data_IF_453859845509
#
_entry.id   IF_453859845509
#
_cell.length_a   1.000
_cell.length_b   1.000
_cell.length_c   1.000
_cell.angle_alpha   90.00
_cell.angle_beta   90.00
_cell.angle_gamma   90.00
#
_symmetry.space_group_name_H-M   'P 1'
#
loop_
_entity.id
_entity.type
_entity.pdbx_description
1 polymer ?
#
# COMPACT_ATOMS: atom_id res chain seq x y z
N UNK A 1 45.18 -35.38 27.77
CA UNK A 1 43.72 -34.54 28.03
C UNK A 1 43.51 -33.67 28.90
N UNK A 2 42.61 -32.51 28.42
CA UNK A 2 43.06 -30.72 28.35
C UNK A 2 43.84 -29.95 27.90
N UNK A 3 43.39 -30.45 25.89
CA UNK A 3 43.64 -28.64 25.31
C UNK A 3 43.47 -29.12 23.86
N UNK A 4 42.30 -29.69 23.60
CA UNK A 4 41.75 -30.22 22.46
C UNK A 4 39.99 -29.90 22.40
N UNK A 5 39.66 -28.79 23.17
CA UNK A 5 38.19 -27.81 22.75
C UNK A 5 38.00 -26.88 22.86
N UNK A 6 39.09 -25.74 22.79
CA UNK A 6 38.93 -24.72 21.97
C UNK A 6 38.99 -24.20 20.80
N UNK A 7 39.35 -25.08 20.16
CA UNK A 7 39.72 -24.93 18.68
C UNK A 7 38.34 -25.32 17.76
N UNK A 8 37.10 -25.93 18.35
CA UNK A 8 35.94 -25.93 17.79
C UNK A 8 34.31 -25.04 17.75
N UNK A 9 35.05 -24.34 18.81
CA UNK A 9 33.54 -23.19 19.47
C UNK A 9 33.97 -21.56 18.48
N UNK A 10 34.69 -21.49 18.20
CA UNK A 10 35.29 -20.09 17.10
C UNK A 10 35.12 -20.09 15.97
N UNK A 11 34.68 -21.51 14.87
CA UNK A 11 34.19 -21.66 13.65
C UNK A 11 32.70 -21.26 13.65
N UNK A 12 31.86 -20.92 14.87
CA UNK A 12 30.38 -20.62 14.90
C UNK A 12 30.18 -19.25 14.74
N UNK A 13 31.16 -18.30 14.56
CA UNK A 13 30.99 -16.85 14.20
C UNK A 13 30.05 -16.88 12.46
N UNK A 14 29.17 -17.03 12.76
CA UNK A 14 28.08 -16.30 12.21
C UNK A 14 28.06 -15.63 11.33
N UNK A 15 28.74 -16.68 9.97
CA UNK A 15 28.16 -15.54 8.69
C UNK A 15 26.70 -15.48 8.61
N UNK A 16 26.45 -14.45 9.25
CA UNK A 16 25.19 -13.31 8.88
C UNK A 16 24.98 -12.90 7.34
N UNK A 17 24.62 -14.13 6.84
CA UNK A 17 24.85 -13.64 5.16
C UNK A 17 23.34 -12.46 5.20
N UNK A 18 23.13 -11.84 4.52
CA UNK A 18 22.07 -10.78 4.18
C UNK A 18 21.01 -11.97 3.79
N UNK A 19 20.23 -11.84 4.55
CA UNK A 19 19.07 -12.41 4.22
C UNK A 19 17.61 -11.60 3.26
N UNK A 20 17.13 -12.02 1.94
CA UNK A 20 16.16 -11.47 1.61
C UNK A 20 15.16 -11.29 2.47
N UNK A 21 14.70 -9.99 2.04
CA UNK A 21 13.75 -9.60 3.53
C UNK A 21 12.38 -10.13 3.05
N UNK A 22 11.24 -10.63 3.97
CA UNK A 22 10.19 -10.48 3.64
C UNK A 22 9.30 -9.28 3.14
N UNK A 23 8.58 -9.22 2.20
CA UNK A 23 7.97 -8.46 2.07
C UNK A 23 6.62 -8.41 2.37
N UNK A 24 5.58 -7.82 3.70
CA UNK A 24 4.51 -7.96 4.00
C UNK A 24 3.18 -8.01 2.65
N UNK A 25 1.72 -8.39 2.86
CA UNK A 25 1.28 -8.73 2.02
C UNK A 25 0.59 -7.07 1.59
N UNK A 26 0.78 -6.32 2.67
CA UNK A 26 0.53 -4.45 2.25
C UNK A 26 1.34 -3.77 1.60
N UNK A 27 2.71 -4.20 1.66
CA UNK A 27 3.57 -3.54 0.78
C UNK A 27 3.73 -4.29 -0.70
N UNK A 28 3.57 -5.39 -0.69
CA UNK A 28 3.37 -6.72 -1.51
C UNK A 28 2.13 -5.89 -2.77
N UNK A 29 1.02 -5.26 -2.70
CA UNK A 29 0.40 -5.15 -3.11
C UNK A 29 0.09 -3.37 -3.80
N UNK A 30 1.03 -2.84 -3.14
CA UNK A 30 1.18 -1.43 -3.00
C UNK A 30 0.38 -1.00 -4.52
N UNK A 31 -0.84 -0.52 -4.10
CA UNK A 31 -1.54 0.40 -5.07
C UNK A 31 -1.71 2.14 -4.40
N UNK A 32 -0.81 3.00 -5.49
CA UNK A 32 -0.82 4.29 -4.83
C UNK A 32 -1.97 5.01 -5.42
N UNK A 33 -3.04 5.80 -4.70
CA UNK A 33 -3.80 6.01 -4.96
C UNK A 33 -4.61 6.72 -3.50
N UNK A 34 -5.03 8.10 -3.69
CA UNK A 34 -5.48 8.87 -2.39
C UNK A 34 -6.53 7.69 -1.57
N UNK A 35 -8.15 7.40 -2.43
CA UNK A 35 -8.68 6.42 -2.09
C UNK A 35 -7.83 5.25 -1.33
N UNK A 36 -7.10 4.39 -2.39
CA UNK A 36 -6.49 3.58 -1.83
C UNK A 36 -5.75 3.81 -0.03
N UNK A 37 -4.90 4.59 -0.52
CA UNK A 37 -4.58 5.20 1.01
C UNK A 37 -5.11 5.34 1.80
N UNK A 38 -6.09 6.03 1.97
CA UNK A 38 -7.14 6.52 2.93
C UNK A 38 -8.23 5.42 3.21
N UNK A 39 -8.90 4.59 2.55
CA UNK A 39 -9.80 3.49 2.61
C UNK A 39 -9.12 1.97 3.05
N UNK A 40 -7.79 1.96 2.54
CA UNK A 40 -7.19 0.94 2.91
C UNK A 40 -7.73 -0.38 1.86
N UNK A 41 -8.11 -1.81 2.43
CA UNK A 41 -8.52 -2.82 1.68
C UNK A 41 -10.40 -2.19 1.99
N UNK A 42 -11.14 -1.60 2.76
CA UNK A 42 -12.08 -1.14 2.58
C UNK A 42 -12.76 -0.48 1.34
N UNK A 43 -11.31 -0.07 0.56
CA UNK A 43 -11.78 0.55 -0.73
C UNK A 43 -12.41 -0.74 -1.82
N UNK A 44 -12.18 -1.55 -1.56
CA UNK A 44 -13.24 -2.40 -2.94
C UNK A 44 -14.66 -2.41 -2.10
N UNK A 45 -14.67 -2.34 -1.42
CA UNK A 45 -16.67 -1.71 -0.51
C UNK A 45 -17.18 -0.77 -1.12
N UNK A 46 -16.40 0.01 -1.84
CA UNK A 46 -16.64 1.61 -2.08
C UNK A 46 -16.40 2.07 -4.08
N UNK A 47 -17.61 2.67 -4.85
CA UNK A 47 -16.74 3.27 -6.03
C UNK A 47 -16.45 5.15 -5.99
N UNK A 48 -15.60 5.46 -5.32
CA UNK A 48 -14.97 6.50 -4.76
C UNK A 48 -14.27 7.06 -6.28
N UNK A 49 -14.33 8.12 -6.89
CA UNK A 49 -13.61 8.48 -8.18
C UNK A 49 -12.68 9.42 -7.72
N UNK A 50 -11.93 9.17 -6.53
CA UNK A 50 -10.60 9.72 -6.15
C UNK A 50 -9.36 8.88 -7.15
N UNK A 51 -9.56 7.76 -7.30
CA UNK A 51 -8.33 6.83 -7.66
C UNK A 51 -9.29 6.75 -9.54
N UNK A 52 -7.58 6.54 -10.21
CA UNK A 52 -7.80 6.21 -11.28
C UNK A 52 -8.58 5.37 -11.98
N UNK A 53 -8.76 4.33 -11.11
CA UNK A 53 -9.48 2.97 -11.23
C UNK A 53 -10.41 2.31 -10.34
N UNK A 54 -11.57 1.88 -10.34
CA UNK A 54 -12.08 1.40 -9.21
C UNK A 54 -11.17 0.12 -8.53
N UNK A 55 -11.26 0.18 -7.32
CA UNK A 55 -10.63 -0.99 -6.56
C UNK A 55 -11.01 -2.80 -6.67
N UNK A 56 -12.62 -2.35 -7.03
CA UNK A 56 -12.89 -3.64 -7.34
C UNK A 56 -13.05 -3.49 -9.09
N UNK A 57 -12.86 -4.51 -9.89
CA UNK A 57 -12.53 -4.51 -11.50
C UNK A 57 -13.82 -4.84 -11.51
N UNK A 58 -14.46 -5.09 -11.18
CA UNK A 58 -16.25 -5.37 -11.53
C UNK A 58 -17.17 -4.21 -11.56
N UNK A 59 -16.79 -2.95 -10.68
CA UNK A 59 -17.21 -1.80 -10.88
C UNK A 59 -16.75 -0.82 -11.91
N UNK A 60 -15.51 -1.09 -13.25
CA UNK A 60 -15.56 -0.54 -14.24
C UNK A 60 -16.84 -1.04 -15.36
N UNK A 61 -17.76 -2.02 -14.81
CA UNK A 61 -19.28 -2.04 -15.81
C UNK A 61 -20.19 -1.08 -15.06
N UNK A 62 -19.91 -0.44 -14.29
CA UNK A 62 -21.18 0.79 -14.10
C UNK A 62 -20.15 2.59 -14.20
N UNK A 63 -19.34 2.48 -14.46
CA UNK A 63 -18.54 3.52 -15.27
C UNK A 63 -19.35 3.85 -16.37
N UNK A 64 -20.25 5.06 -16.24
CA UNK A 64 -20.29 5.72 -17.06
C UNK A 64 -19.90 7.14 -18.10
N UNK A 65 -19.60 6.86 -19.12
CA UNK A 65 -19.15 8.05 -20.21
C UNK A 65 -17.55 7.58 -19.95
N UNK A 66 -16.46 8.60 -20.83
CA UNK A 66 -15.28 8.40 -21.34
C UNK A 66 -14.61 9.82 -20.31
N UNK A 67 -13.93 9.18 -19.66
CA UNK A 67 -12.48 10.53 -18.54
C UNK A 67 -10.73 9.98 -19.09
N UNK A 68 -10.28 11.00 -19.47
CA UNK A 68 -8.92 11.03 -18.60
C UNK A 68 -8.32 11.36 -18.01
N UNK A 69 -7.56 10.78 -16.69
CA UNK A 69 -6.91 11.14 -15.56
C UNK A 69 -5.37 11.28 -15.77
N UNK A 70 -4.71 12.55 -15.59
CA UNK A 70 -3.27 12.41 -15.08
C UNK A 70 -2.98 12.50 -14.15
N UNK A 71 -2.19 12.06 -13.18
CA UNK A 71 -1.47 12.81 -11.94
C UNK A 71 -0.21 12.32 -11.39
N UNK A 72 0.26 13.02 -10.24
CA UNK A 72 1.25 13.39 -9.82
C UNK A 72 0.86 12.79 -8.67
N UNK A 73 1.28 11.52 -7.60
CA UNK A 73 0.97 11.18 -6.47
C UNK A 73 2.59 11.33 -5.37
N UNK A 74 2.34 11.96 -4.41
CA UNK A 74 3.66 11.97 -3.50
C UNK A 74 2.49 11.63 -1.82
N UNK A 75 4.06 10.72 -1.20
CA UNK A 75 3.84 10.67 -0.29
C UNK A 75 5.10 10.03 0.93
N UNK A 76 4.94 10.79 2.18
CA UNK A 76 6.05 10.65 2.84
C UNK A 76 5.44 10.70 4.60
N UNK A 77 6.47 9.72 5.12
CA UNK A 77 6.20 9.66 6.61
C UNK A 77 6.39 11.06 7.48
N UNK A 78 5.28 11.37 8.18
CA UNK A 78 5.56 12.88 8.78
C UNK A 78 6.19 13.21 9.87
N UNK A 79 6.38 12.46 10.56
CA UNK A 79 6.92 12.04 12.12
C UNK A 79 8.83 12.37 11.82
N UNK A 80 9.39 12.60 10.16
CA UNK A 80 10.56 13.37 10.70
C UNK A 80 10.26 15.03 10.41
N UNK A 81 9.09 15.28 9.91
CA UNK A 81 9.02 16.86 9.86
C UNK A 81 8.59 17.29 11.68
N UNK A 82 7.82 16.47 12.14
CA UNK A 82 7.58 16.81 13.17
C UNK A 82 8.57 16.76 14.84
N UNK A 83 9.14 15.62 14.60
CA UNK A 83 10.35 15.76 15.28
C UNK A 83 11.41 16.35 15.15
N UNK A 84 11.70 16.98 13.43
CA UNK A 84 12.94 17.87 13.29
C UNK A 84 12.68 19.17 13.76
N UNK A 85 11.05 19.38 13.87
CA UNK A 85 10.71 20.49 14.42
C UNK A 85 10.76 20.86 15.99
N UNK A 86 10.03 19.54 16.31
CA UNK A 86 10.29 19.25 18.01
C UNK A 86 12.13 19.81 18.50
N UNK A 87 13.04 18.39 18.08
CA UNK A 87 14.38 18.52 18.12
C UNK A 87 14.87 20.12 17.65
N UNK A 88 14.60 21.31 17.27
CA UNK A 88 15.18 22.21 16.58
C UNK A 88 14.21 23.18 17.65
N UNK A 89 13.20 22.71 18.48
CA UNK A 89 12.61 23.94 19.77
C UNK A 89 13.06 23.38 21.02
N UNK A 90 13.55 21.88 21.42
CA UNK A 90 13.89 20.97 22.70
C UNK A 90 15.37 21.48 22.64
N UNK A 91 15.99 21.71 24.38
CA UNK A 91 17.04 21.43 24.67
C UNK A 91 17.78 20.15 24.47
N UNK A 92 18.69 20.32 23.04
CA UNK A 92 19.31 18.85 22.76
C UNK A 92 20.21 17.57 23.63
N UNK A 93 20.24 18.36 25.29
CA UNK A 93 21.65 17.44 26.05
C UNK A 93 20.42 16.67 27.17
N UNK A 94 19.45 17.07 27.48
CA UNK A 94 18.97 16.06 28.68
C UNK A 94 19.37 14.24 27.94
N UNK A 95 19.11 13.55 28.87
CA UNK A 95 19.75 12.07 28.85
C UNK A 95 18.44 11.79 28.15
N UNK A 96 17.21 11.62 29.11
CA UNK A 96 15.76 11.19 28.68
C UNK A 96 15.68 11.24 27.11
N UNK A 97 16.39 12.37 26.32
CA UNK A 97 16.03 12.51 25.09
C UNK A 97 16.76 12.08 23.91
N UNK A 98 18.47 11.65 24.44
CA UNK A 98 19.57 10.53 24.31
C UNK A 98 18.37 9.58 23.81
N UNK A 99 18.01 8.63 24.63
CA UNK A 99 17.34 8.28 25.49
C UNK A 99 16.52 7.61 24.17
N UNK A 100 15.76 8.60 23.99
CA UNK A 100 14.69 8.78 23.09
C UNK A 100 14.88 8.04 21.92
N UNK A 101 15.68 9.54 21.36
CA UNK A 101 16.18 8.99 19.81
C UNK A 101 17.03 7.71 19.59
N UNK A 102 17.96 6.97 20.45
CA UNK A 102 18.48 5.62 20.49
C UNK A 102 17.60 4.58 20.45
N UNK A 103 16.58 4.66 21.53
CA UNK A 103 15.59 3.52 21.48
C UNK A 103 14.48 3.66 20.47
N UNK A 104 13.89 4.80 20.13
CA UNK A 104 12.98 4.80 19.12
C UNK A 104 13.57 4.15 17.31
N UNK A 105 12.88 3.12 17.06
CA UNK A 105 12.66 2.73 15.81
C UNK A 105 12.69 3.72 15.01
N UNK A 106 13.84 4.63 14.43
CA UNK A 106 14.01 5.48 13.16
C UNK A 106 13.19 4.66 11.83
N UNK A 107 12.24 4.90 11.05
CA UNK A 107 11.68 4.59 10.02
C UNK A 107 11.39 5.31 8.98
N UNK A 108 11.99 5.53 7.69
CA UNK A 108 12.06 6.75 6.87
C UNK A 108 11.16 5.83 5.53
N UNK A 109 10.29 5.86 5.40
CA UNK A 109 9.31 6.04 4.07
C UNK A 109 8.84 7.54 2.99
N UNK A 110 9.17 7.50 1.79
CA UNK A 110 8.81 8.40 0.87
C UNK A 110 8.15 7.01 -0.29
N UNK A 111 7.45 7.98 -0.99
CA UNK A 111 6.61 7.46 -2.47
C UNK A 111 6.12 8.37 -3.65
N UNK A 112 6.57 8.33 -4.36
CA UNK A 112 6.35 9.27 -5.72
C UNK A 112 5.73 8.40 -6.84
N UNK A 113 4.83 8.86 -7.62
CA UNK A 113 4.31 8.09 -8.64
C UNK A 113 4.04 9.41 -9.87
N UNK A 114 3.81 8.92 -11.00
CA UNK A 114 3.01 9.33 -12.25
C UNK A 114 2.38 8.99 -12.94
N UNK A 115 0.95 9.01 -13.23
CA UNK A 115 -0.16 7.91 -13.23
C UNK A 115 -0.95 8.79 -14.77
N UNK A 116 -1.15 7.46 -15.40
CA UNK A 116 -2.37 8.35 -16.65
C UNK A 116 -3.15 7.31 -17.00
N UNK A 117 -4.40 7.39 -16.53
CA UNK A 117 -5.52 6.90 -16.59
C UNK A 117 -6.68 7.27 -17.84
N UNK A 118 -7.53 6.47 -19.08
CA UNK A 118 -8.77 6.17 -19.37
C UNK A 118 -9.30 5.65 -18.82
N UNK A 119 -10.66 5.55 -18.53
CA UNK A 119 -11.67 5.27 -18.54
C UNK A 119 -12.85 5.11 -19.33
N UNK A 120 -13.19 4.00 -20.05
CA UNK A 120 -14.54 4.22 -20.79
C UNK A 120 -15.72 3.20 -20.12
N UNK A 121 -16.98 3.03 -20.57
CA UNK A 121 -17.92 1.96 -20.65
C UNK A 121 -17.08 0.50 -20.70
N UNK A 122 -17.20 -0.58 -19.70
CA UNK A 122 -16.58 -2.00 -19.63
C UNK A 122 -15.42 -1.82 -19.36
N UNK A 123 -14.56 -0.45 -19.54
CA UNK A 123 -12.98 -1.08 -19.80
C UNK A 123 -12.53 0.60 -19.14
N UNK A 124 -11.08 -0.04 -18.90
CA UNK A 124 -9.90 1.27 -18.27
C UNK A 124 -8.84 0.58 -18.48
N UNK A 125 -8.20 1.73 -18.80
CA UNK A 125 -6.39 1.09 -18.49
C UNK A 125 -6.15 2.60 -17.60
N UNK A 126 -4.56 2.16 -17.24
CA UNK A 126 -3.72 2.74 -16.20
C UNK A 126 -2.62 2.47 -16.77
N UNK A 127 -1.89 3.72 -16.77
CA UNK A 127 0.06 3.27 -17.15
C UNK A 127 0.53 4.48 -15.70
N UNK A 128 1.26 3.36 -15.10
CA UNK A 128 2.27 4.43 -14.71
C UNK A 128 3.77 3.87 -15.14
N UNK A 129 4.32 4.90 -15.65
CA UNK A 129 5.32 5.32 -16.36
C UNK A 129 7.01 5.25 -15.33
N UNK A 130 5.97 5.53 -14.01
CA UNK A 130 7.11 5.60 -12.76
C UNK A 130 6.70 5.87 -11.96
N UNK A 131 7.37 5.18 -10.90
CA UNK A 131 6.89 4.77 -9.41
C UNK A 131 8.14 3.93 -8.47
N UNK A 132 8.45 5.44 -7.38
CA UNK A 132 9.13 5.10 -6.47
C UNK A 132 8.79 4.87 -5.54
N UNK A 133 9.50 3.84 -4.54
CA UNK A 133 8.85 4.03 -3.18
C UNK A 133 10.50 3.60 -2.37
N UNK A 134 10.58 4.18 -1.17
CA UNK A 134 11.46 4.10 -0.33
C UNK A 134 11.22 3.44 1.00
N UNK A 135 11.85 2.85 1.56
CA UNK A 135 11.61 2.55 3.29
C UNK A 135 12.75 2.18 3.64
N UNK A 136 13.37 2.57 4.67
CA UNK A 136 14.41 2.31 5.99
C UNK A 136 14.17 2.32 6.99
N UNK A 137 14.69 1.68 7.68
CA UNK A 137 14.56 1.44 9.61
C UNK A 137 15.99 0.74 9.75
N UNK A 138 16.07 1.43 11.24
CA UNK A 138 17.03 0.70 11.86
C UNK A 138 17.17 0.56 13.15
N UNK A 139 17.49 -0.78 13.55
CA UNK A 139 17.30 -1.27 14.98
C UNK A 139 18.59 -1.58 15.94
N UNK A 140 18.28 -1.48 17.11
CA UNK A 140 19.13 -1.81 17.97
C UNK A 140 20.83 -0.75 17.93
N UNK A 141 20.84 -0.69 19.33
CA UNK A 141 22.27 0.17 19.60
C UNK A 141 23.81 -0.86 19.48
N UNK A 142 23.58 -2.09 19.73
CA UNK A 142 24.95 -2.52 20.01
C UNK A 142 25.29 -3.26 18.68
N UNK A 143 24.50 -3.42 17.78
CA UNK A 143 24.32 -4.62 16.20
C UNK A 143 23.44 -3.47 15.71
N UNK A 144 23.88 -2.42 14.98
CA UNK A 144 22.46 -1.80 14.02
C UNK A 144 22.13 -2.52 13.16
N UNK A 145 20.86 -3.54 13.10
CA UNK A 145 20.31 -3.70 11.60
C UNK A 145 19.95 -2.75 11.08
N UNK A 146 20.28 -2.54 9.29
CA UNK A 146 19.54 -1.77 8.81
C UNK A 146 18.82 -2.53 8.06
N UNK A 147 17.10 -2.40 7.71
CA UNK A 147 16.49 -2.35 6.49
C UNK A 147 16.09 -2.04 5.66
N UNK A 148 16.14 -2.62 4.08
CA UNK A 148 16.27 -1.80 3.13
C UNK A 148 15.48 -1.50 2.33
N UNK A 149 14.53 -1.46 1.80
CA UNK A 149 13.71 -1.27 0.19
C UNK A 149 13.16 -0.53 -0.33
N UNK A 150 13.73 -0.59 -1.48
CA UNK A 150 13.81 0.51 -2.88
C UNK A 150 13.11 -0.03 -4.16
N UNK A 151 12.61 0.38 -4.79
CA UNK A 151 12.04 0.31 -5.55
C UNK A 151 11.72 1.22 -6.83
N UNK A 152 12.19 0.99 -7.84
CA UNK A 152 11.35 1.72 -8.95
C UNK A 152 10.16 0.68 -9.89
N UNK A 153 9.03 0.99 -9.99
CA UNK A 153 8.38 0.38 -10.71
C UNK A 153 7.91 1.06 -12.03
N UNK A 154 7.58 0.26 -13.14
CA UNK A 154 6.80 0.85 -14.33
C UNK A 154 5.60 0.21 -14.35
N UNK A 155 4.58 0.12 -14.54
CA UNK A 155 3.31 -0.60 -14.42
C UNK A 155 2.15 -0.36 -15.83
N UNK A 156 1.42 -1.12 -15.99
CA UNK A 156 0.35 -1.26 -17.07
C UNK A 156 -0.94 -2.14 -16.03
N UNK A 157 -2.13 -1.28 -15.86
CA UNK A 157 -3.08 -1.99 -15.32
C UNK A 157 -4.52 -1.76 -16.64
N UNK A 158 -4.99 -3.26 -16.56
CA UNK A 158 -6.07 -2.78 -17.48
C UNK A 158 -7.60 -3.87 -17.35
N UNK A 159 -8.05 -2.89 -16.73
CA UNK A 159 -9.75 -3.74 -16.31
C UNK A 159 -11.07 -3.41 -17.63
N UNK A 160 -11.42 -4.58 -17.36
CA UNK A 160 -12.83 -4.99 -18.15
C UNK A 160 -13.95 -5.31 -17.11
N UNK A 161 -14.89 -4.91 -17.46
CA UNK A 161 -15.87 -5.24 -16.54
C UNK A 161 -17.19 -5.16 -17.98
N UNK A 162 -18.44 -6.03 -17.06
CA UNK A 162 -19.57 -6.47 -17.87
C UNK A 162 -20.77 -6.58 -17.04
N UNK A 163 -21.65 -5.99 -17.07
CA UNK A 163 -23.02 -5.87 -16.41
C UNK A 163 -23.34 -7.34 -16.87
N UNK A 164 -23.95 -8.00 -15.73
CA UNK A 164 -24.49 -9.80 -15.97
C UNK A 164 -25.93 -9.18 -15.91
N UNK A 165 -26.87 -8.76 -15.70
CA UNK A 165 -28.35 -8.41 -15.13
C UNK A 165 -28.58 -8.71 -13.65
N UNK A 166 -29.72 -7.99 -13.40
CA UNK A 166 -30.29 -8.08 -11.95
C UNK A 166 -29.21 -7.33 -10.90
N UNK A 167 -28.25 -6.30 -11.42
CA UNK A 167 -27.74 -5.86 -10.80
C UNK A 167 -26.47 -6.33 -10.50
N UNK A 168 -25.63 -7.41 -10.89
CA UNK A 168 -24.37 -7.73 -10.90
C UNK A 168 -23.77 -7.21 -12.06
N UNK A 169 -22.51 -7.42 -11.60
CA UNK A 169 -21.22 -7.06 -12.51
C UNK A 169 -20.22 -8.08 -12.27
N UNK A 170 -19.02 -8.42 -13.36
CA UNK A 170 -17.89 -9.40 -13.10
C UNK A 170 -17.03 -8.66 -13.81
N UNK A 171 -16.08 -8.39 -13.42
CA UNK A 171 -14.59 -7.98 -14.03
C UNK A 171 -13.63 -8.59 -13.77
N UNK A 172 -12.53 -8.12 -14.78
CA UNK A 172 -11.09 -8.65 -14.44
C UNK A 172 -10.13 -7.54 -14.70
N UNK A 173 -9.02 -7.65 -13.75
CA UNK A 173 -8.02 -6.42 -13.85
C UNK A 173 -6.59 -7.53 -14.15
N UNK A 174 -6.22 -6.97 -15.38
CA UNK A 174 -4.82 -7.50 -15.61
C UNK A 174 -3.71 -6.64 -15.15
N UNK A 175 -2.93 -6.93 -14.62
CA UNK A 175 -1.72 -5.53 -14.49
C UNK A 175 -0.11 -5.96 -14.53
N UNK A 176 0.27 -5.56 -15.17
CA UNK A 176 1.80 -5.90 -15.88
C UNK A 176 2.80 -5.09 -14.85
N UNK A 177 3.73 -5.64 -14.28
CA UNK A 177 4.76 -4.85 -13.48
C UNK A 177 6.12 -4.52 -13.68
N UNK A 178 7.03 -4.07 -13.89
CA UNK A 178 8.21 -4.28 -14.15
C UNK A 178 8.77 -3.72 -13.03
N UNK A 179 9.37 -4.41 -12.18
CA UNK A 179 10.12 -3.84 -11.37
C UNK A 179 11.86 -3.77 -10.93
N UNK A 180 12.59 -2.60 -10.68
CA UNK A 180 14.08 -3.08 -9.97
C UNK A 180 13.93 -2.52 -9.03
N UNK A 181 14.53 -3.46 -7.79
CA UNK A 181 14.35 -3.32 -6.71
C UNK A 181 15.90 -3.56 -5.39
N UNK A 182 15.74 -3.67 -4.39
CA UNK A 182 16.59 -3.67 -3.67
C UNK A 182 15.61 -4.25 -2.37
N UNK A 183 16.41 -4.91 -1.49
CA UNK A 183 14.94 -5.30 -0.41
C UNK A 183 16.29 -6.41 0.32
N UNK A 184 16.38 -6.19 1.40
CA UNK A 184 17.71 -6.71 2.05
C UNK A 184 17.67 -6.13 3.75
N UNK A 185 17.94 -7.50 4.20
CA UNK A 185 18.32 -6.76 5.89
C UNK A 185 19.91 -7.23 5.77
N UNK A 186 20.63 -5.95 6.56
CA UNK A 186 22.01 -6.75 6.90
C UNK A 186 22.43 -5.56 8.23
N UNK A 187 23.58 -6.42 8.80
CA UNK A 187 24.01 -5.29 9.94
C UNK A 187 25.32 -4.25 8.73
N UNK A 188 25.28 -2.84 9.98
CA UNK A 188 25.68 -2.22 8.92
C UNK A 188 27.04 -2.11 8.86
N UNK A 189 28.09 -3.33 10.31
CA UNK A 189 28.95 -3.73 10.47
C UNK A 189 29.94 -4.50 9.09
N UNK A 190 28.41 -4.94 8.37
CA UNK A 190 28.59 -5.83 6.69
C UNK A 190 28.79 -4.61 5.99
N UNK A 191 28.20 -3.72 6.00
CA UNK A 191 28.07 -3.04 4.86
C UNK A 191 29.09 -2.29 4.67
N UNK A 192 30.11 -2.10 5.39
CA UNK A 192 31.61 -1.76 5.88
C UNK A 192 32.84 -2.57 5.10
N UNK A 193 32.65 -4.07 5.20
CA UNK A 193 33.33 -5.36 4.90
C UNK A 193 33.58 -5.48 3.15
N UNK A 194 34.73 -5.80 2.81
CA UNK A 194 34.57 -6.62 1.55
C UNK A 194 33.42 -7.34 1.08
N UNK A 195 32.61 -8.24 2.37
CA UNK A 195 31.73 -9.00 1.84
C UNK A 195 30.38 -8.04 1.58
N UNK A 196 30.17 -7.15 2.23
CA UNK A 196 29.49 -6.20 1.83
C UNK A 196 29.02 -5.44 0.04
N UNK A 197 29.81 -5.74 -0.58
CA UNK A 197 30.21 -5.77 -2.03
C UNK A 197 28.93 -5.92 -2.37
N UNK A 198 27.70 -5.79 -2.98
CA UNK A 198 26.88 -6.55 -3.51
C UNK A 198 25.49 -6.05 -2.62
N UNK A 199 25.57 -6.13 -1.29
CA UNK A 199 24.41 -6.36 -0.79
C UNK A 199 22.86 -5.13 -1.51
N UNK A 200 23.26 -3.94 -1.81
CA UNK A 200 23.02 -3.28 -2.28
C UNK A 200 22.48 -3.32 -4.12
N UNK A 201 22.64 -4.64 -4.83
CA UNK A 201 22.90 -4.91 -5.97
C UNK A 201 21.17 -5.16 -6.38
N UNK A 202 20.48 -4.19 -7.65
CA UNK A 202 19.66 -3.91 -7.89
C UNK A 202 18.89 -5.32 -8.23
N UNK A 203 17.49 -6.02 -8.13
CA UNK A 203 17.31 -7.12 -8.71
C UNK A 203 16.25 -7.03 -9.58
N UNK A 204 15.98 -7.51 -10.84
CA UNK A 204 14.94 -7.55 -11.80
C UNK A 204 14.13 -8.18 -11.80
N UNK A 205 12.95 -7.54 -11.85
CA UNK A 205 11.54 -8.78 -12.19
C UNK A 205 10.37 -8.10 -12.90
N UNK A 206 9.59 -8.73 -13.60
CA UNK A 206 8.74 -8.87 -14.31
C UNK A 206 7.64 -9.82 -14.04
N UNK A 207 6.45 -9.07 -13.20
CA UNK A 207 5.50 -9.72 -13.24
C UNK A 207 4.02 -9.64 -13.52
N UNK A 208 3.36 -10.70 -14.20
CA UNK A 208 1.95 -10.56 -14.41
C UNK A 208 0.84 -11.19 -13.42
N UNK A 209 -0.49 -9.99 -12.87
CA UNK A 209 -1.46 -10.55 -12.34
C UNK A 209 -2.59 -10.41 -13.09
N UNK A 210 -3.52 -11.51 -13.12
CA UNK A 210 -4.81 -11.68 -13.08
C UNK A 210 -5.78 -11.58 -12.13
N UNK A 211 -6.65 -10.05 -12.03
CA UNK A 211 -7.27 -10.12 -10.73
C UNK A 211 -8.71 -9.80 -10.86
N UNK A 212 -9.58 -11.26 -10.95
CA UNK A 212 -10.91 -10.91 -11.13
C UNK A 212 -11.78 -10.93 -9.83
N UNK A 213 -12.85 -10.24 -10.33
CA UNK A 213 -13.65 -9.92 -9.15
C UNK A 213 -15.26 -10.13 -9.75
N UNK A 214 -16.12 -9.80 -8.74
CA UNK A 214 -17.76 -10.32 -8.99
C UNK A 214 -18.33 -8.92 -7.96
N UNK A 215 -19.38 -8.23 -8.37
CA UNK A 215 -20.07 -7.05 -7.33
C UNK A 215 -21.41 -7.34 -7.73
N UNK A 216 -22.13 -7.06 -6.81
CA UNK A 216 -23.59 -6.88 -6.80
C UNK A 216 -24.23 -5.69 -6.23
N UNK A 217 -24.48 -4.39 -7.20
CA UNK A 217 -25.18 -3.15 -6.36
C UNK A 217 -26.55 -3.14 -6.62
N UNK A 218 -27.03 -2.91 -5.56
CA UNK A 218 -28.70 -3.13 -5.51
C UNK A 218 -29.58 -1.45 -5.83
N UNK A 219 -29.24 -0.68 -6.69
CA UNK A 219 -29.65 0.57 -7.02
C UNK A 219 -30.52 0.77 -6.49
N UNK A 220 -31.83 -0.22 -6.74
CA UNK A 220 -32.72 0.05 -6.63
C UNK A 220 -33.59 0.32 -5.40
N UNK A 221 -32.69 -0.41 -3.89
CA UNK A 221 -32.87 0.04 -3.22
C UNK A 221 -32.61 1.58 -2.36
N UNK A 222 -33.36 1.48 -1.31
CA UNK A 222 -33.11 2.96 -0.25
C UNK A 222 -31.82 3.05 0.16
N UNK A 223 -31.29 2.09 0.37
CA UNK A 223 -29.61 1.77 0.97
C UNK A 223 -29.13 1.70 0.08
N UNK A 224 -28.93 1.57 -1.18
CA UNK A 224 -27.73 0.99 -2.48
C UNK A 224 -26.81 0.01 -1.63
N UNK A 225 -27.25 -1.39 -1.65
CA UNK A 225 -25.92 -1.85 -0.52
C UNK A 225 -25.51 -2.60 -2.10
N UNK A 226 -24.09 -2.84 -1.48
CA UNK A 226 -23.44 -3.39 -2.52
C UNK A 226 -22.48 -4.34 -1.67
N UNK A 227 -22.38 -5.78 -2.51
CA UNK A 227 -21.83 -6.83 -2.09
C UNK A 227 -20.64 -7.07 -2.82
N UNK A 228 -19.66 -7.91 -2.69
CA UNK A 228 -18.33 -8.20 -3.56
C UNK A 228 -17.33 -9.19 -3.30
N UNK A 229 -16.63 -9.78 -4.23
CA UNK A 229 -15.69 -10.49 -4.32
C UNK A 229 -14.56 -10.27 -5.15
N UNK A 230 -13.53 -9.98 -4.35
CA UNK A 230 -12.51 -10.19 -5.42
C UNK A 230 -11.43 -10.57 -5.32
N UNK A 231 -10.74 -11.03 -5.92
CA UNK A 231 -9.10 -11.78 -5.79
C UNK A 231 -8.10 -10.73 -6.84
N UNK A 232 -6.84 -10.65 -5.49
CA UNK A 232 -6.07 -9.55 -6.05
C UNK A 232 -4.41 -10.34 -5.93
N UNK A 233 -3.49 -10.16 -6.38
CA UNK A 233 -1.90 -10.95 -6.81
C UNK A 233 -2.43 -12.03 -6.98
N UNK A 234 -3.14 -12.87 -8.01
CA UNK A 234 -3.13 -14.02 -8.43
C UNK A 234 -2.02 -13.55 -9.96
N UNK A 235 -0.83 -13.95 -9.38
CA UNK A 235 -0.03 -13.71 -10.31
C UNK A 235 1.31 -14.79 -11.15
N UNK A 236 1.99 -14.26 -11.86
CA UNK A 236 3.45 -15.52 -12.42
C UNK A 236 4.44 -14.28 -12.98
N UNK A 237 5.72 -14.66 -12.00
CA UNK A 237 6.88 -14.25 -12.15
C UNK A 237 8.08 -14.62 -13.29
N UNK A 238 8.69 -13.56 -13.74
CA UNK A 238 10.00 -14.63 -14.60
C UNK A 238 10.91 -15.04 -13.28
N UNK A 239 10.79 -14.80 -11.97
CA UNK A 239 12.04 -15.01 -11.11
C UNK A 239 11.03 -15.64 -9.90
N UNK A 240 11.42 -16.52 -9.46
CA UNK A 240 11.31 -16.68 -7.55
C UNK A 240 11.76 -15.70 -6.82
N UNK A 241 11.43 -14.67 -6.18
CA UNK A 241 12.13 -13.80 -5.85
C UNK A 241 11.11 -13.21 -4.38
N UNK A 242 11.56 -12.09 -3.70
CA UNK A 242 10.77 -11.30 -2.57
C UNK A 242 9.31 -10.97 -2.75
N UNK A 243 9.24 -10.57 -3.67
CA UNK A 243 7.41 -9.92 -3.74
C UNK A 243 6.59 -11.27 -3.65
N UNK A 244 6.28 -11.86 -3.01
CA UNK A 244 4.77 -12.29 -3.34
C UNK A 244 4.03 -12.40 -3.97
N UNK A 245 3.80 -13.62 -4.58
CA UNK A 245 1.98 -13.81 -5.95
C UNK A 245 1.62 -14.49 -4.96
N UNK A 246 1.27 -13.87 -3.66
CA UNK A 246 -0.20 -14.85 -2.96
C UNK A 246 -1.08 -14.10 -2.89
N UNK A 247 -2.22 -14.58 -3.53
CA UNK A 247 -3.61 -14.49 -3.80
C UNK A 247 -3.96 -14.06 -2.68
N UNK A 248 -5.13 -13.07 -2.63
CA UNK A 248 -5.19 -12.42 -1.33
C UNK A 248 -6.75 -12.17 -1.70
N UNK A 249 -8.00 -12.41 -0.73
CA UNK A 249 -9.46 -12.54 -1.25
C UNK A 249 -9.77 -10.99 -0.52
N UNK A 250 -11.03 -9.68 -0.95
CA UNK A 250 -11.64 -8.98 -0.65
C UNK A 250 -12.39 -9.33 -0.64
N UNK A 251 -13.92 -9.56 0.32
CA UNK A 251 -14.79 -9.93 0.68
C UNK A 251 -15.19 -8.86 1.27
N UNK A 252 -15.79 -7.74 0.17
CA UNK A 252 -16.63 -6.36 0.88
C UNK A 252 -18.33 -6.15 1.09
N UNK A 253 -18.38 -5.52 1.28
CA UNK A 253 -19.68 -5.26 1.35
C UNK A 253 -20.35 -3.28 2.27
N UNK A 254 -21.36 -2.60 1.54
CA UNK A 254 -21.37 -1.53 1.88
C UNK A 254 -22.70 -1.12 1.14
N UNK A 255 -23.49 -0.23 2.05
CA UNK A 255 -24.77 0.63 2.07
C UNK A 255 -24.44 2.06 1.26
N UNK A 256 -25.28 2.49 0.92
CA UNK A 256 -24.85 4.31 0.35
C UNK A 256 -26.20 5.02 -0.15
N UNK A 257 -26.73 4.97 0.93
CA UNK A 257 -27.63 5.86 0.86
C UNK A 257 -27.65 7.59 -0.06
N UNK A 258 -28.66 7.98 -0.05
CA UNK A 258 -28.67 9.36 -0.26
C UNK A 258 -29.25 10.11 0.61
N UNK A 259 -28.39 11.21 1.03
CA UNK A 259 -28.29 12.32 2.20
C UNK A 259 -28.72 13.48 1.26
N UNK A 260 -29.82 14.09 0.55
CA UNK A 260 -30.05 15.60 -0.11
C UNK A 260 -29.29 15.21 -1.35
N UNK A 261 -27.71 15.73 -1.63
CA UNK A 261 -27.26 15.93 -2.32
C UNK A 261 -26.10 15.36 -2.37
N UNK A 262 -26.03 14.42 -1.27
CA UNK A 262 -25.08 14.02 -0.91
C UNK A 262 -25.10 12.50 -1.06
N UNK A 263 -23.92 11.70 -0.69
CA UNK A 263 -24.19 9.78 -0.80
C UNK A 263 -23.17 9.99 0.64
N UNK A 264 -23.17 9.20 1.36
CA UNK A 264 -22.98 8.35 2.18
C UNK A 264 -22.72 6.90 2.75
N UNK A 265 -21.86 6.13 1.83
CA UNK A 265 -21.26 5.14 1.73
C UNK A 265 -20.63 4.96 3.54
N UNK A 266 -21.26 3.68 3.96
CA UNK A 266 -20.38 3.00 4.68
C UNK A 266 -20.64 1.49 5.10
N UNK A 267 -19.57 0.97 5.04
CA UNK A 267 -18.38 -0.67 4.13
C UNK A 267 -17.76 -1.14 5.28
N UNK A 268 -17.45 -2.45 4.95
CA UNK A 268 -16.60 -3.50 5.27
C UNK A 268 -15.83 -4.04 4.19
N UNK A 269 -14.93 -4.22 4.45
CA UNK A 269 -14.30 -5.36 3.47
C UNK A 269 -13.39 -6.39 4.76
N UNK A 270 -13.23 -7.56 4.28
CA UNK A 270 -12.67 -8.75 5.45
C UNK A 270 -11.46 -8.91 3.73
N UNK A 271 -10.31 -8.73 4.34
CA UNK A 271 -9.00 -9.26 3.53
C UNK A 271 -8.49 -10.58 4.09
N UNK A 272 -8.74 -11.46 3.01
CA UNK A 272 -8.01 -12.69 3.72
C UNK A 272 -7.04 -12.89 2.79
N UNK A 273 -6.04 -13.36 3.15
CA UNK A 273 -4.06 -13.47 2.93
C UNK A 273 -3.66 -15.01 3.79
N UNK A 274 -2.69 -15.57 3.29
CA UNK A 274 -1.95 -16.83 4.07
C UNK A 274 -1.46 -16.41 4.90
N UNK A 275 -0.71 -15.10 5.59
CA UNK A 275 -0.10 -14.93 6.47
C UNK A 275 -1.57 -14.03 7.86
N UNK A 276 -2.75 -14.41 7.08
CA UNK A 276 -3.42 -13.84 8.42
C UNK A 276 -3.34 -14.98 9.50
N UNK A 277 -3.16 -14.11 11.06
CA UNK A 277 -2.90 -14.84 12.04
C UNK A 277 -4.29 -15.26 12.90
N UNK A 278 -4.95 -13.48 13.40
CA UNK A 278 -6.30 -13.80 13.55
C UNK A 278 -7.34 -12.97 12.75
N UNK A 279 -8.44 -13.44 12.55
CA UNK A 279 -9.71 -12.85 12.09
C UNK A 279 -9.89 -12.16 12.24
N UNK A 280 -9.85 -11.20 13.17
CA UNK A 280 -10.15 -10.06 13.49
C UNK A 280 -9.21 -9.03 12.72
N UNK A 281 -7.98 -9.26 12.61
CA UNK A 281 -7.11 -8.54 11.54
C UNK A 281 -7.35 -8.45 10.08
N UNK A 282 -8.15 -9.60 9.81
CA UNK A 282 -9.24 -9.10 8.43
C UNK A 282 -9.66 -8.42 8.01
N UNK A 283 -10.25 -7.97 8.93
CA UNK A 283 -11.92 -6.65 8.80
C UNK A 283 -11.21 -4.87 8.89
N UNK A 284 -10.97 -4.26 7.97
CA UNK A 284 -11.46 -2.91 7.79
C UNK A 284 -13.01 -2.46 7.36
N UNK A 285 -12.97 -1.70 8.27
CA UNK A 285 -14.31 -0.52 8.38
C UNK A 285 -14.07 0.77 7.31
N UNK A 286 -14.92 1.19 6.79
CA UNK A 286 -14.95 2.04 5.50
C UNK A 286 -16.07 3.13 6.06
N UNK A 287 -15.35 4.32 5.64
CA UNK A 287 -16.57 5.71 5.73
C UNK A 287 -15.98 6.18 4.31
N UNK A 288 -17.22 6.73 3.58
CA UNK A 288 -17.16 7.80 2.26
C UNK A 288 -18.29 8.42 1.91
N UNK A 289 -17.90 9.36 2.22
CA UNK A 289 -18.88 10.88 2.01
C UNK A 289 -18.87 11.54 0.83
N UNK A 290 -19.29 11.40 -0.35
CA UNK A 290 -19.62 12.27 -1.70
C UNK A 290 -19.99 13.66 -1.33
N UNK A 291 -19.41 14.81 -0.83
CA UNK A 291 -21.10 15.79 -1.25
C UNK A 291 -20.28 16.98 -2.40
N UNK A 292 -21.11 17.40 -3.19
CA UNK A 292 -21.28 18.10 -4.65
C UNK A 292 -19.83 18.58 -4.99
N UNK A 293 -18.99 19.44 -3.89
CA UNK A 293 -17.79 20.12 -3.65
C UNK A 293 -16.82 19.39 -3.68
N UNK A 294 -16.66 18.32 -2.62
CA UNK A 294 -15.38 17.26 -2.13
C UNK A 294 -16.22 16.15 -1.56
N UNK A 295 -14.98 14.82 -1.18
CA UNK A 295 -15.07 13.62 -0.95
C UNK A 295 -14.38 13.45 -0.10
N UNK A 296 -14.96 13.06 1.50
CA UNK A 296 -14.40 12.59 2.27
C UNK A 296 -14.07 11.08 2.45
N UNK A 297 -13.27 10.56 2.68
CA UNK A 297 -13.47 9.38 2.91
C UNK A 297 -11.79 8.71 4.22
N UNK A 298 -12.62 7.36 4.87
CA UNK A 298 -11.62 7.25 5.68
C UNK A 298 -11.56 5.64 6.28
N UNK A 299 -10.77 4.98 7.21
CA UNK A 299 -10.67 3.67 6.97
C UNK A 299 -10.29 3.85 9.02
N UNK A 300 -10.91 2.46 9.62
CA UNK A 300 -10.02 1.89 10.63
C UNK A 300 -9.89 0.33 11.22
N UNK A 301 -9.04 -0.49 10.84
CA UNK A 301 -8.73 -1.95 11.48
C UNK A 301 -8.05 -2.01 12.53
N UNK A 302 -7.66 -3.30 12.65
CA UNK A 302 -7.10 -3.05 14.55
C UNK A 302 -5.54 -2.73 13.76
N UNK A 303 -4.59 -2.44 12.66
CA UNK A 303 -3.66 -2.23 12.31
C UNK A 303 -3.31 -0.62 11.49
N UNK A 304 -4.41 -0.19 11.04
CA UNK A 304 -4.41 1.00 10.36
C UNK A 304 -5.48 1.59 10.53
N UNK A 305 -5.15 3.21 10.69
CA UNK A 305 -6.17 4.60 10.34
C UNK A 305 -6.00 5.04 9.52
N UNK A 306 -7.18 5.37 9.13
CA UNK A 306 -6.60 6.55 7.69
C UNK A 306 -7.91 7.07 7.79
N UNK A 307 -7.77 8.19 6.80
CA UNK A 307 -8.70 9.89 6.65
C UNK A 307 -7.72 10.33 5.33
N UNK A 308 -8.75 11.04 3.86
CA UNK A 308 -8.94 11.51 3.12
C UNK A 308 -9.59 12.29 2.81
N UNK A 309 -9.14 13.33 1.74
CA UNK A 309 -10.14 14.28 1.07
C UNK A 309 -9.52 14.67 -0.81
N UNK A 310 -10.97 14.53 -1.07
CA UNK A 310 -10.82 14.54 -2.61
C UNK A 310 -11.38 16.04 -2.94
N UNK A 311 -10.97 16.97 -3.40
CA UNK A 311 -11.36 18.07 -3.87
C UNK A 311 -11.35 18.27 -5.61
N UNK A 312 -12.29 18.00 -6.27
CA UNK A 312 -12.69 18.46 -7.77
C UNK A 312 -13.04 19.57 -7.66
N UNK A 313 -11.92 20.23 -8.74
CA UNK A 313 -11.48 22.13 -9.48
C UNK A 313 -12.11 21.83 -10.99
N UNK A 314 -13.09 21.81 -11.13
CA UNK A 314 -12.92 21.70 -13.08
C UNK A 314 -12.04 20.46 -13.52
N UNK A 315 -11.35 21.37 -14.26
CA UNK A 315 -10.07 20.21 -14.95
C UNK A 315 -9.09 19.91 -14.04
N UNK A 316 -8.95 20.36 -12.62
CA UNK A 316 -8.29 19.88 -11.70
C UNK A 316 -8.48 19.11 -10.51
N UNK A 317 -8.01 18.22 -10.04
CA UNK A 317 -8.25 17.34 -8.54
C UNK A 317 -6.74 17.89 -7.77
N UNK A 318 -7.42 17.93 -6.25
CA UNK A 318 -6.78 18.01 -5.14
C UNK A 318 -7.10 17.07 -4.70
N UNK A 319 -6.26 16.03 -3.56
CA UNK A 319 -6.63 15.59 -3.50
C UNK A 319 -5.43 15.13 -1.99
N UNK A 320 -5.52 14.44 -1.14
CA UNK A 320 -5.02 14.49 0.30
C UNK A 320 -5.29 13.21 1.58
N UNK A 321 -4.36 12.70 1.65
CA UNK A 321 -4.26 11.25 2.92
C UNK A 321 -3.51 11.41 3.33
N UNK A 322 -3.95 11.36 5.06
CA UNK A 322 -3.29 10.67 6.06
C UNK A 322 -3.59 9.17 6.25
N UNK A 323 -2.58 8.23 7.03
CA UNK A 323 -2.60 6.78 7.45
C UNK A 323 -1.70 6.92 8.48
N UNK A 324 -1.84 6.18 9.32
CA UNK A 324 -0.92 5.54 10.57
C UNK A 324 -1.95 4.03 10.38
N UNK A 325 -0.41 3.19 10.36
CA UNK A 325 -0.42 1.89 10.15
C UNK A 325 0.59 0.92 11.18
N UNK A 326 0.45 0.07 11.22
CA UNK A 326 1.49 -1.56 11.74
C UNK A 326 2.15 -1.93 10.89
N UNK A 327 3.26 -1.47 10.23
CA UNK A 327 4.22 -2.08 9.27
C UNK A 327 4.82 -3.47 9.44
N UNK A 328 4.70 -4.46 9.39
CA UNK A 328 5.44 -5.79 9.19
C UNK A 328 6.53 -5.72 8.17
N UNK A 329 7.87 -5.62 8.12
CA UNK A 329 9.19 -5.88 7.64
C UNK A 329 9.49 -7.37 7.74
N UNK A 330 8.95 -8.49 7.96
CA UNK A 330 9.68 -9.85 7.96
C UNK A 330 10.42 -10.13 9.29
N UNK A 331 10.03 -9.79 10.61
CA UNK A 331 10.44 -10.66 11.59
C UNK A 331 10.91 -9.84 12.86
N UNK A 332 10.34 -9.92 13.71
CA UNK A 332 11.04 -9.41 14.88
C UNK A 332 10.27 -8.09 15.96
N UNK A 333 9.25 -7.62 15.14
CA UNK A 333 8.67 -6.39 15.30
C UNK A 333 7.69 -5.37 14.94
N UNK A 334 6.67 -5.09 14.53
CA UNK A 334 5.52 -3.97 14.24
C UNK A 334 6.09 -3.00 14.38
N UNK A 335 6.43 -1.80 13.18
CA UNK A 335 6.49 -0.79 13.64
C UNK A 335 5.68 0.61 12.91
N UNK A 336 5.32 1.37 14.04
CA UNK A 336 3.82 2.56 13.54
C UNK A 336 4.55 3.59 12.62
N UNK A 337 4.02 3.62 11.20
CA UNK A 337 4.13 4.47 10.97
C UNK A 337 3.60 5.41 10.22
N UNK A 338 3.27 6.82 10.37
CA UNK A 338 2.51 8.07 10.22
C UNK A 338 2.61 8.62 8.59
N UNK A 339 2.15 7.85 7.35
CA UNK A 339 1.95 8.69 6.33
C UNK A 339 1.42 9.95 5.94
N UNK A 340 1.34 10.89 5.25
CA UNK A 340 0.59 11.82 4.62
C UNK A 340 0.96 11.76 3.00
N UNK A 341 -0.26 11.60 2.36
CA UNK A 341 0.22 11.80 0.49
C UNK A 341 -0.86 13.32 0.17
N UNK A 342 -0.43 13.58 -1.17
CA UNK A 342 -0.79 14.42 -2.02
C UNK A 342 -0.67 13.72 -2.86
N UNK A 343 -2.06 13.99 -3.67
CA UNK A 343 -2.13 14.35 -5.17
C UNK A 343 -2.90 15.13 -5.87
N UNK A 344 -1.91 15.77 -7.02
CA UNK A 344 -2.08 16.76 -7.95
C UNK A 344 -2.46 15.83 -9.51
N UNK A 345 -4.30 15.70 -9.67
CA UNK A 345 -4.51 15.53 -11.03
C UNK A 345 -5.11 16.76 -11.93
N UNK A 346 -5.33 15.97 -13.44
CA UNK A 346 -5.71 17.03 -14.50
C UNK A 346 -6.84 15.69 -15.06
N UNK A 347 -8.05 16.24 -15.15
CA UNK A 347 -8.89 15.60 -15.69
C UNK A 347 -8.74 15.91 -17.33
N UNK A 348 -8.97 15.35 -18.50
CA UNK A 348 -9.33 15.41 -19.57
C UNK A 348 -10.18 14.75 -20.70
#
# INVERSE_FOLDING_TARGET
MKRLILGGVLLLSVFAQATPMRVGPTLSTYRMGIATDALGSACFAFDVGADLLPCSPADIAFTRGNSGKAQVYLANNLRISNEALEILRRDQSTPEFLEEIFNERRSSELQAAIDLAWRREGWGLQLTPIRLFYHSSFRNEALTEARLLVFQEAAANLQWGRYLGDDWAMGLQTRLVNRKFVSQSFFLSDAYSESGRGLLDPQEQTLLYLEPGIQYHGLDYALKPRFGVTMTNLGVTNRASSFSQRPQFHVAASINPDIGESVLGLGIDAFLHEDLVEAKDAFTLGVAWSLPIFQVFGSVSTEASALGVNVPLGVFNLAASFRRESVDFGGIAKTTDSKAALALGVNF
#
